data_IF_393918050665
#
_entry.id   IF_393918050665
#
_cell.length_a   1.000
_cell.length_b   1.000
_cell.length_c   1.000
_cell.angle_alpha   90.00
_cell.angle_beta   90.00
_cell.angle_gamma   90.00
#
_symmetry.space_group_name_H-M   'P 1'
#
loop_
_entity.id
_entity.type
_entity.pdbx_description
1 polymer ?
#
# COMPACT_ATOMS: atom_id res chain seq x y z
N UNK A 1 -4.17 -6.50 16.23
CA UNK A 1 -4.02 -6.92 14.99
C UNK A 1 -3.66 -5.96 13.89
N UNK A 2 -2.58 -5.70 13.25
CA UNK A 2 -1.72 -4.62 12.23
C UNK A 2 -1.10 -5.27 10.92
N UNK A 3 -2.23 -4.51 10.25
CA UNK A 3 -2.54 -5.17 8.59
C UNK A 3 -1.93 -3.72 8.14
N UNK A 4 -0.20 -4.14 7.35
CA UNK A 4 -0.14 -3.16 6.02
C UNK A 4 -0.64 -3.90 4.98
N UNK A 5 -0.85 -2.44 4.40
CA UNK A 5 -1.91 -2.74 2.64
C UNK A 5 -1.20 -2.00 1.94
N UNK A 6 -1.35 -2.51 0.44
CA UNK A 6 -0.13 -1.46 -0.43
C UNK A 6 -1.08 -1.51 -1.72
N UNK A 7 -2.14 -0.57 -2.01
CA UNK A 7 -2.79 -0.47 -3.71
C UNK A 7 -2.13 0.93 -4.36
N UNK A 8 -1.00 0.40 -5.56
CA UNK A 8 -0.59 1.19 -6.33
C UNK A 8 -0.92 1.90 -7.34
N UNK A 9 -2.81 1.01 -7.59
CA UNK A 9 -3.72 1.42 -8.88
C UNK A 9 -5.09 1.58 -8.16
N UNK A 10 -5.67 2.59 -9.39
CA UNK A 10 -6.99 2.88 -8.78
C UNK A 10 -8.25 1.90 -8.95
N UNK A 11 -7.77 0.84 -9.55
CA UNK A 11 -8.35 -0.55 -9.47
C UNK A 11 -7.78 -1.59 -8.04
N UNK A 12 -6.92 -1.38 -8.05
CA UNK A 12 -5.90 -1.89 -6.78
C UNK A 12 -7.63 -1.35 -5.84
N UNK A 13 -7.05 -0.20 -5.20
CA UNK A 13 -7.62 0.64 -4.04
C UNK A 13 -9.34 -0.09 -4.34
N UNK A 14 -9.82 0.21 -5.41
CA UNK A 14 -11.47 -0.55 -5.02
C UNK A 14 -11.70 -1.83 -4.56
N UNK A 15 -10.62 -2.62 -4.79
CA UNK A 15 -10.66 -4.20 -4.47
C UNK A 15 -10.75 -3.90 -2.73
N UNK A 16 -9.54 -3.38 -2.54
CA UNK A 16 -8.59 -3.17 -1.36
C UNK A 16 -9.97 -3.07 -0.60
N UNK A 17 -10.63 -1.82 -0.90
CA UNK A 17 -11.71 -1.33 0.18
C UNK A 17 -12.66 -2.59 0.59
N UNK A 18 -12.91 -2.84 -0.04
CA UNK A 18 -14.12 -4.13 -0.05
C UNK A 18 -13.16 -5.12 0.96
N UNK A 19 -12.64 -5.56 1.10
CA UNK A 19 -11.45 -6.21 1.83
C UNK A 19 -11.20 -5.32 3.12
N UNK A 20 -10.48 -4.11 3.65
CA UNK A 20 -10.40 -3.60 4.45
C UNK A 20 -12.20 -3.51 5.41
N UNK A 21 -13.13 -3.17 4.69
CA UNK A 21 -14.68 -3.25 5.16
C UNK A 21 -14.63 -4.59 6.04
N UNK A 22 -14.59 -5.64 5.06
CA UNK A 22 -14.85 -7.02 5.63
C UNK A 22 -14.29 -7.53 7.09
N UNK A 23 -12.41 -6.80 6.68
CA UNK A 23 -12.05 -7.42 7.84
C UNK A 23 -12.26 -6.25 9.18
N UNK A 24 -12.73 -5.36 9.10
CA UNK A 24 -13.18 -4.47 10.30
C UNK A 24 -14.25 -4.48 10.59
N UNK A 25 -15.21 -5.28 9.61
CA UNK A 25 -16.81 -5.45 10.89
C UNK A 25 -16.39 -7.41 11.01
N UNK A 26 -15.24 -8.00 10.98
CA UNK A 26 -14.96 -9.27 11.57
C UNK A 26 -14.11 -8.54 12.81
N UNK A 27 -13.37 -8.25 12.63
CA UNK A 27 -12.43 -7.65 13.88
C UNK A 27 -12.39 -6.01 13.72
N UNK A 28 -13.21 -5.32 14.72
CA UNK A 28 -13.03 -3.56 14.52
C UNK A 28 -12.00 -3.01 14.97
N UNK A 29 -10.96 -3.54 15.76
CA UNK A 29 -9.87 -3.26 16.63
C UNK A 29 -8.98 -3.64 15.34
N UNK A 30 -8.85 -4.07 14.74
CA UNK A 30 -7.80 -4.26 13.38
C UNK A 30 -7.35 -2.91 13.01
N UNK A 31 -6.11 -2.38 12.85
CA UNK A 31 -5.41 -1.38 12.41
C UNK A 31 -4.71 -1.62 11.37
N UNK A 32 -5.31 -1.04 9.97
CA UNK A 32 -4.98 -1.02 8.82
C UNK A 32 -4.12 0.30 8.34
N UNK A 33 -3.20 0.15 7.63
CA UNK A 33 -2.79 1.30 7.18
C UNK A 33 -1.75 0.86 5.86
N UNK A 34 -1.77 2.10 5.28
CA UNK A 34 -0.67 2.04 4.08
C UNK A 34 -0.63 2.60 2.95
N UNK A 35 -0.40 2.08 1.65
CA UNK A 35 -0.46 2.88 0.92
C UNK A 35 -2.00 3.00 0.20
N UNK A 36 -2.68 3.97 -0.31
CA UNK A 36 -4.04 3.62 -0.23
C UNK A 36 -4.57 4.86 -1.19
N UNK A 37 -5.81 4.35 -1.67
CA UNK A 37 -6.29 5.38 -2.42
C UNK A 37 -7.72 5.82 -1.44
N UNK A 38 -8.76 6.62 -2.26
CA UNK A 38 -9.83 7.29 -1.51
C UNK A 38 -10.85 6.17 -1.31
N UNK A 39 -11.21 5.20 -1.61
CA UNK A 39 -11.99 4.18 -1.39
C UNK A 39 -11.71 3.42 0.33
N UNK A 40 -10.46 3.00 0.32
CA UNK A 40 -9.65 2.16 1.35
C UNK A 40 -9.50 3.16 2.39
N UNK A 41 -9.47 4.25 2.41
CA UNK A 41 -9.22 5.88 3.23
C UNK A 41 -10.64 5.58 3.69
N UNK A 42 -11.77 5.92 2.95
CA UNK A 42 -12.99 5.78 3.33
C UNK A 42 -13.79 4.29 4.00
N UNK A 43 -13.07 3.41 3.48
CA UNK A 43 -13.54 2.39 4.47
C UNK A 43 -13.27 2.04 5.69
N UNK A 44 -12.68 2.88 6.33
CA UNK A 44 -11.76 3.00 7.75
C UNK A 44 -10.09 2.84 7.56
N UNK A 45 -9.36 2.61 6.42
CA UNK A 45 -7.95 2.12 6.30
C UNK A 45 -7.33 3.50 6.66
N UNK A 46 -6.19 3.25 7.40
CA UNK A 46 -5.33 4.82 7.56
C UNK A 46 -4.20 4.99 6.59
N UNK A 47 -4.63 6.31 5.46
CA UNK A 47 -3.72 6.27 4.94
C UNK A 47 -2.55 7.09 5.09
N UNK A 48 -1.23 6.49 4.83
CA UNK A 48 0.24 6.84 5.57
C UNK A 48 0.78 7.20 3.99
N UNK A 49 0.29 6.41 2.69
CA UNK A 49 0.71 7.52 1.38
C UNK A 49 -0.82 7.35 0.38
N UNK A 50 -0.77 8.06 -0.51
CA UNK A 50 -1.73 8.43 -1.36
C UNK A 50 -1.37 7.82 -2.51
N UNK A 51 -2.34 7.17 -3.08
CA UNK A 51 -2.26 6.74 -5.29
C UNK A 51 -1.46 7.19 -5.84
N UNK A 52 -2.08 8.70 -5.71
CA UNK A 52 -1.41 9.97 -7.04
C UNK A 52 -0.01 9.86 -7.05
N UNK A 53 0.95 9.40 -5.83
CA UNK A 53 2.19 9.05 -5.69
C UNK A 53 2.86 8.12 -6.81
N UNK A 54 2.04 7.30 -7.23
CA UNK A 54 2.40 6.15 -7.96
C UNK A 54 1.57 6.37 -9.25
N UNK A 55 0.49 7.26 -9.16
CA UNK A 55 0.06 6.90 -10.42
C UNK A 55 0.98 7.91 -11.52
N UNK A 56 1.56 7.29 -12.50
CA UNK A 56 1.56 8.10 -13.96
C UNK A 56 0.92 8.22 -15.42
N UNK A 57 1.10 9.08 -15.60
CA UNK A 57 -0.01 9.32 -17.02
C UNK A 57 1.02 9.59 -18.17
N UNK A 58 1.02 8.52 -18.65
CA UNK A 58 2.24 8.45 -19.97
C UNK A 58 3.46 7.76 -19.74
N UNK A 59 4.00 7.29 -21.09
CA UNK A 59 5.43 6.97 -20.91
C UNK A 59 6.45 8.13 -20.80
N UNK A 60 6.27 9.24 -21.28
CA UNK A 60 7.23 10.09 -20.63
C UNK A 60 7.24 10.95 -19.30
N UNK A 61 6.12 11.20 -19.03
CA UNK A 61 6.00 11.24 -17.19
C UNK A 61 6.52 10.25 -16.44
N UNK A 62 6.43 8.72 -16.76
CA UNK A 62 7.23 7.54 -15.80
C UNK A 62 8.42 7.83 -15.71
N UNK A 63 9.35 8.45 -16.27
CA UNK A 63 11.02 8.52 -16.27
C UNK A 63 11.34 9.77 -15.29
N UNK A 64 10.18 11.04 -15.53
CA UNK A 64 10.35 11.56 -14.42
C UNK A 64 9.82 11.53 -13.03
N UNK A 65 8.65 10.09 -13.11
CA UNK A 65 8.40 9.79 -11.77
C UNK A 65 8.65 9.17 -11.25
N UNK A 66 10.33 8.20 -12.10
CA UNK A 66 10.73 6.70 -11.54
C UNK A 66 11.72 6.96 -10.03
N UNK A 67 12.35 8.28 -9.98
CA UNK A 67 12.69 8.24 -9.09
C UNK A 67 12.15 8.65 -7.59
N UNK A 68 10.73 9.28 -7.87
CA UNK A 68 9.79 9.62 -6.89
C UNK A 68 9.32 7.83 -6.55
N UNK A 69 8.93 7.64 -7.47
CA UNK A 69 8.76 5.96 -7.09
C UNK A 69 9.51 5.03 -6.25
N UNK A 70 10.28 5.29 -6.89
CA UNK A 70 11.79 4.48 -5.90
C UNK A 70 12.08 4.73 -4.50
N UNK A 71 11.68 6.24 -4.18
CA UNK A 71 11.82 6.66 -2.99
C UNK A 71 10.37 6.45 -2.06
N UNK A 72 9.25 6.22 -2.79
CA UNK A 72 8.11 6.14 -1.96
C UNK A 72 8.36 4.90 -1.57
N UNK A 73 8.47 3.96 -2.53
CA UNK A 73 8.95 2.01 -2.22
C UNK A 73 9.59 2.12 -1.20
N UNK A 74 11.16 2.72 -0.98
CA UNK A 74 12.32 2.45 0.06
C UNK A 74 11.43 3.12 1.27
N UNK A 75 10.71 4.24 1.25
CA UNK A 75 9.80 4.73 2.18
C UNK A 75 8.84 3.68 2.77
N UNK A 76 8.43 3.05 1.99
CA UNK A 76 7.41 1.97 2.81
C UNK A 76 8.28 1.40 3.47
N UNK A 77 9.09 0.56 2.80
CA UNK A 77 10.05 -0.67 3.10
C UNK A 77 10.55 0.06 4.22
N UNK A 78 11.30 1.32 4.76
CA UNK A 78 11.60 1.79 5.70
C UNK A 78 10.64 1.58 6.79
N UNK A 79 9.62 2.35 6.66
CA UNK A 79 8.77 2.33 7.75
C UNK A 79 8.37 0.78 8.39
N UNK A 80 7.88 0.51 7.29
CA UNK A 80 7.50 -0.79 8.16
C UNK A 80 8.61 -2.13 8.28
N UNK A 81 9.84 -1.71 7.93
CA UNK A 81 10.50 -2.29 8.51
C UNK A 81 10.80 -2.05 10.31
N UNK A 82 10.67 -0.74 10.45
CA UNK A 82 10.66 -0.26 11.84
C UNK A 82 9.41 -0.49 12.58
N UNK A 83 8.36 -0.61 11.75
CA UNK A 83 7.26 -0.56 12.40
C UNK A 83 6.51 -1.67 11.94
N UNK A 84 6.43 -3.06 12.55
CA UNK A 84 6.70 -4.08 11.77
C UNK A 84 4.92 -4.79 11.82
N UNK A 85 4.21 -4.55 10.42
CA UNK A 85 3.02 -5.03 10.83
C UNK A 85 2.75 -6.84 11.00
N UNK A 86 1.71 -7.39 11.65
CA UNK A 86 1.24 -8.61 11.30
C UNK A 86 1.48 -9.53 10.29
N UNK A 87 1.08 -8.66 9.05
CA UNK A 87 0.89 -9.32 7.82
C UNK A 87 0.81 -7.92 6.85
N UNK A 88 1.66 -8.11 5.57
CA UNK A 88 1.50 -7.15 4.37
C UNK A 88 0.88 -7.57 3.43
N UNK A 89 -0.31 -6.86 2.87
CA UNK A 89 -1.12 -7.18 1.51
C UNK A 89 -0.37 -6.36 0.70
N UNK A 90 0.14 -6.75 -0.43
CA UNK A 90 0.35 -6.04 -1.69
C UNK A 90 -1.33 -6.32 -2.63
N UNK A 91 -2.01 -5.39 -2.95
CA UNK A 91 -2.71 -5.50 -4.26
C UNK A 91 -2.73 -5.03 -5.26
N UNK A 92 -2.91 -5.69 -6.48
CA UNK A 92 -2.09 -5.67 -7.43
C UNK A 92 -0.67 -4.92 -7.84
N UNK A 93 -0.68 -4.15 -8.71
CA UNK A 93 0.63 -4.10 -9.28
C UNK A 93 2.02 -4.24 -8.87
N UNK A 94 2.34 -5.82 -9.28
CA UNK A 94 3.20 -6.87 -8.94
C UNK A 94 4.84 -6.39 -9.23
N UNK A 95 5.30 -5.47 -10.03
CA UNK A 95 5.95 -4.53 -10.27
C UNK A 95 6.72 -3.81 -9.02
N UNK A 96 5.35 -2.88 -8.21
CA UNK A 96 5.43 -2.03 -7.37
C UNK A 96 5.42 -3.19 -5.71
N UNK A 97 4.87 -3.67 -5.78
CA UNK A 97 4.16 -4.51 -4.58
C UNK A 97 5.20 -5.85 -4.20
N UNK A 98 5.72 -6.52 -5.09
CA UNK A 98 6.99 -7.59 -4.86
C UNK A 98 7.99 -7.20 -4.70
N UNK A 99 8.67 -6.40 -5.23
CA UNK A 99 9.65 -5.19 -4.56
C UNK A 99 9.89 -5.23 -2.79
N UNK A 100 8.78 -4.44 -2.58
CA UNK A 100 8.10 -4.63 -1.27
C UNK A 100 8.35 -5.43 -0.29
N UNK A 101 7.24 -6.88 -0.75
CA UNK A 101 7.25 -8.01 -0.15
C UNK A 101 8.35 -8.90 0.33
N UNK A 102 8.62 -8.75 -0.70
CA UNK A 102 10.48 -9.56 -0.78
C UNK A 102 11.49 -8.56 0.16
N UNK A 103 11.58 -7.51 0.39
CA UNK A 103 12.52 -6.53 1.20
C UNK A 103 11.68 -7.00 2.47
N UNK A 104 9.93 -6.72 2.51
CA UNK A 104 9.56 -6.96 4.42
C UNK A 104 10.12 -8.35 4.60
N UNK A 105 9.75 -9.46 3.88
CA UNK A 105 9.81 -11.24 4.15
C UNK A 105 11.65 -11.39 4.90
N UNK A 106 12.58 -10.16 4.03
CA UNK A 106 14.08 -10.27 4.93
C UNK A 106 14.04 -9.56 5.59
N UNK A 107 13.40 -8.72 6.81
CA UNK A 107 13.49 -7.80 7.49
C UNK A 107 12.16 -8.80 9.10
N UNK A 108 11.69 -10.18 8.57
CA UNK A 108 10.61 -11.09 9.31
C UNK A 108 9.80 -10.93 9.20
#
# INVERSE_FOLDING_TARGET
MKIAISAAETSGDLIASALVKSLLEYQPDCQIEGLVGDKMSDAGCQRLWHIDQVNVMGLSEVVNKLPSLLRLRNSIVKYFSENKPDVFIGVDSPDFNFKIEHKLKQCG
#
